data_IF_463500659598
#
_entry.id   IF_463500659598
#
_cell.length_a   1.000
_cell.length_b   1.000
_cell.length_c   1.000
_cell.angle_alpha   90.00
_cell.angle_beta   90.00
_cell.angle_gamma   90.00
#
_symmetry.space_group_name_H-M   'P 1'
#
loop_
_entity.id
_entity.type
_entity.pdbx_description
1 polymer ?
#
# COMPACT_ATOMS: atom_id res chain seq x y z
N UNK A 1 18.93 20.82 3.80
CA UNK A 1 19.29 19.89 2.61
C UNK A 1 18.41 19.17 2.78
N UNK A 2 17.31 19.10 2.11
CA UNK A 2 16.18 18.11 1.47
C UNK A 2 16.98 17.00 0.81
N UNK A 3 16.70 15.60 1.04
CA UNK A 3 17.46 14.84 -0.06
C UNK A 3 16.02 14.33 -0.23
N UNK A 4 15.93 14.84 -1.67
CA UNK A 4 14.96 14.15 -2.53
C UNK A 4 15.12 12.55 -2.78
N UNK A 5 14.67 12.06 -1.83
CA UNK A 5 14.78 10.42 -2.34
C UNK A 5 14.27 10.01 -3.68
N UNK A 6 14.80 10.25 -4.64
CA UNK A 6 14.39 9.85 -6.37
C UNK A 6 13.83 8.00 -5.92
N UNK A 7 12.29 8.12 -6.66
CA UNK A 7 11.86 6.81 -6.60
C UNK A 7 13.05 5.55 -7.51
N UNK A 8 13.66 5.12 -6.72
CA UNK A 8 14.87 3.94 -6.92
C UNK A 8 14.41 2.57 -7.60
N UNK A 9 14.07 1.63 -8.70
CA UNK A 9 13.77 0.51 -8.34
C UNK A 9 14.68 -0.45 -8.24
N UNK A 10 14.83 -0.82 -6.97
CA UNK A 10 15.82 -2.03 -6.72
C UNK A 10 15.79 -2.73 -8.10
N UNK A 11 17.22 -3.67 -7.83
CA UNK A 11 17.31 -4.32 -9.17
C UNK A 11 16.90 -5.48 -9.03
N UNK A 12 15.63 -5.56 -8.21
CA UNK A 12 14.64 -7.14 -8.40
C UNK A 12 13.26 -6.92 -8.47
N UNK A 13 13.23 -5.60 -9.30
CA UNK A 13 11.79 -5.01 -9.63
C UNK A 13 10.82 -4.59 -8.19
N UNK A 14 11.53 -4.52 -7.63
CA UNK A 14 10.59 -3.51 -6.10
C UNK A 14 10.72 -1.99 -6.10
N UNK A 15 10.19 -1.17 -5.88
CA UNK A 15 9.57 0.12 -6.05
C UNK A 15 9.84 0.18 -5.07
N UNK A 16 11.18 1.50 -4.04
CA UNK A 16 11.51 1.75 -2.85
C UNK A 16 11.07 3.34 -3.33
N UNK A 17 10.17 3.74 -2.09
CA UNK A 17 9.66 5.20 -1.90
C UNK A 17 8.86 6.00 -0.74
N UNK A 18 8.71 6.84 -0.43
CA UNK A 18 8.49 6.96 0.78
C UNK A 18 6.95 6.66 0.81
N UNK A 19 5.80 7.16 -0.40
CA UNK A 19 4.22 6.36 -0.56
C UNK A 19 4.26 4.67 -0.04
N UNK A 20 5.54 4.08 -0.36
CA UNK A 20 5.18 2.72 0.31
C UNK A 20 4.90 2.44 2.00
N UNK A 21 5.66 3.30 2.69
CA UNK A 21 5.38 3.43 3.85
C UNK A 21 3.71 3.96 4.12
N UNK A 22 4.15 4.73 3.72
CA UNK A 22 2.27 5.51 3.39
C UNK A 22 1.07 4.54 3.61
N UNK A 23 1.04 3.88 2.33
CA UNK A 23 0.80 2.98 2.06
C UNK A 23 0.48 1.40 2.96
N UNK A 24 1.62 1.10 3.52
CA UNK A 24 1.85 -0.05 4.71
C UNK A 24 0.74 0.46 6.13
N UNK A 25 1.06 1.67 6.40
CA UNK A 25 0.72 2.54 7.77
C UNK A 25 -0.34 2.10 7.69
N UNK A 26 -1.51 3.06 6.76
CA UNK A 26 -2.84 3.09 6.52
C UNK A 26 -3.64 1.81 5.86
N UNK A 27 -3.15 0.67 5.30
CA UNK A 27 -3.19 -0.99 4.84
C UNK A 27 -3.52 -1.83 6.39
N UNK A 28 -2.25 -1.56 7.24
CA UNK A 28 -2.28 -2.03 8.53
C UNK A 28 -3.24 -1.72 9.67
N UNK A 29 -3.69 0.08 9.73
CA UNK A 29 -4.70 0.78 10.06
C UNK A 29 -5.95 0.03 9.92
N UNK A 30 -6.34 0.08 8.76
CA UNK A 30 -7.18 -0.42 8.87
C UNK A 30 -7.48 -2.12 8.74
N UNK A 31 -6.39 -2.67 8.56
CA UNK A 31 -6.82 -4.29 8.81
C UNK A 31 -6.82 -4.04 10.44
N UNK A 32 -6.16 -3.79 11.32
CA UNK A 32 -6.29 -3.65 12.32
C UNK A 32 -7.46 -3.33 13.36
N UNK A 33 -8.11 -2.15 12.86
CA UNK A 33 -9.37 -1.65 13.12
C UNK A 33 -11.03 -2.18 12.75
N UNK A 34 -10.53 -3.25 11.50
CA UNK A 34 -11.87 -4.30 11.40
C UNK A 34 -11.48 -5.74 11.32
N UNK A 35 -10.57 -6.19 12.60
CA UNK A 35 -10.10 -7.37 12.77
C UNK A 35 -11.25 -8.18 13.41
N UNK A 36 -11.99 -7.42 14.49
CA UNK A 36 -13.04 -8.62 14.99
C UNK A 36 -14.57 -8.37 14.40
N UNK A 37 -14.66 -7.52 12.93
CA UNK A 37 -15.78 -7.40 12.36
C UNK A 37 -15.90 -8.17 11.32
N UNK A 38 -16.56 -9.94 11.44
CA UNK A 38 -16.54 -10.83 11.01
C UNK A 38 -17.04 -10.61 9.41
N UNK A 39 -17.91 -9.90 9.18
CA UNK A 39 -18.01 -9.45 7.74
C UNK A 39 -17.22 -9.03 6.82
N UNK A 40 -15.58 -8.62 7.31
CA UNK A 40 -14.64 -8.15 6.94
C UNK A 40 -13.44 -8.71 7.13
N UNK A 41 -13.57 -10.39 7.37
CA UNK A 41 -12.40 -11.04 7.67
C UNK A 41 -12.05 -11.03 6.69
N UNK A 42 -12.71 -12.19 5.12
CA UNK A 42 -12.45 -12.39 4.39
C UNK A 42 -11.68 -10.72 3.61
N UNK A 43 -12.10 -9.94 3.29
CA UNK A 43 -11.49 -8.82 2.76
C UNK A 43 -10.16 -8.13 3.73
N UNK A 44 -9.90 -8.54 5.09
CA UNK A 44 -9.02 -8.69 5.92
C UNK A 44 -7.64 -9.65 5.37
N UNK A 45 -8.33 -11.29 5.45
CA UNK A 45 -7.06 -11.80 5.25
C UNK A 45 -6.38 -11.57 4.26
N UNK A 46 -6.99 -11.34 3.27
CA UNK A 46 -6.49 -10.70 1.32
C UNK A 46 -5.66 -9.69 1.38
N UNK A 47 -6.02 -8.84 2.21
CA UNK A 47 -5.27 -7.59 2.49
C UNK A 47 -3.79 -7.72 2.81
N UNK A 48 -3.95 -8.90 4.15
CA UNK A 48 -2.27 -9.16 4.78
C UNK A 48 -1.93 -9.99 4.31
N UNK A 49 -2.13 -10.99 3.16
CA UNK A 49 -1.90 -12.08 2.15
C UNK A 49 -1.23 -11.10 1.25
N UNK A 50 -1.81 -10.17 0.41
CA UNK A 50 -0.75 -9.17 -0.43
C UNK A 50 0.26 -8.53 0.60
N UNK A 51 0.33 -7.77 1.39
CA UNK A 51 1.03 -7.54 2.50
C UNK A 51 2.50 -8.22 2.54
N UNK A 52 2.13 -9.85 3.01
CA UNK A 52 2.86 -10.57 3.57
C UNK A 52 3.69 -10.74 2.03
N UNK A 53 3.02 -11.46 0.92
CA UNK A 53 3.62 -11.39 -0.57
C UNK A 53 4.26 -10.79 -1.11
N UNK A 54 4.11 -9.48 -0.70
CA UNK A 54 4.50 -8.34 -1.82
C UNK A 54 5.36 -6.98 -0.90
N UNK A 55 5.11 -6.79 0.26
CA UNK A 55 5.76 -5.77 0.68
C UNK A 55 7.16 -6.00 1.36
N UNK A 56 8.01 -5.69 1.26
CA UNK A 56 9.27 -5.69 1.73
C UNK A 56 10.16 -4.55 2.85
N UNK A 57 10.39 -4.87 4.33
CA UNK A 57 11.21 -3.97 4.81
C UNK A 57 12.51 -4.29 4.16
N UNK A 58 13.06 -2.80 4.02
CA UNK A 58 14.72 -3.05 3.74
C UNK A 58 15.53 -2.67 4.63
N UNK A 59 14.77 -1.55 5.46
CA UNK A 59 15.31 -1.44 6.79
C UNK A 59 14.31 -0.35 7.72
N UNK A 60 15.06 -0.09 8.76
CA UNK A 60 14.38 0.53 9.83
C UNK A 60 12.99 2.11 9.32
N UNK A 61 13.15 2.39 8.53
CA UNK A 61 12.31 3.52 7.30
C UNK A 61 12.11 3.03 6.37
N UNK A 62 12.56 2.31 5.52
CA UNK A 62 12.35 2.08 3.92
C UNK A 62 11.60 0.87 4.10
N UNK A 63 10.81 1.04 3.13
CA UNK A 63 9.92 -0.06 3.21
C UNK A 63 10.00 -0.38 0.66
N UNK A 64 9.70 -1.49 0.61
CA UNK A 64 9.76 -1.46 -0.91
C UNK A 64 8.34 -2.37 -1.17
N UNK A 65 7.76 -2.17 -2.18
CA UNK A 65 6.41 -2.92 -2.98
C UNK A 65 7.04 -3.43 -4.04
N UNK A 66 6.33 -4.71 -4.68
CA UNK A 66 6.52 -5.47 -5.55
C UNK A 66 5.62 -4.61 -7.19
N UNK A 67 5.80 -4.40 -8.33
CA UNK A 67 4.71 -3.90 -9.10
C UNK A 67 3.43 -5.24 -9.12
N UNK A 68 3.60 -6.29 -9.11
CA UNK A 68 2.38 -7.08 -8.56
C UNK A 68 1.73 -6.87 -7.11
N UNK A 69 2.55 -6.71 -6.51
CA UNK A 69 1.69 -6.09 -5.02
C UNK A 69 1.09 -4.56 -5.30
N UNK A 70 1.64 -3.66 -6.44
CA UNK A 70 0.97 -2.30 -6.61
C UNK A 70 -0.55 -2.57 -7.01
N UNK A 71 -0.24 -3.55 -8.39
CA UNK A 71 -1.75 -4.30 -8.77
C UNK A 71 -2.75 -4.42 -8.12
N UNK A 72 -2.05 -5.36 -7.19
CA UNK A 72 -3.09 -6.19 -6.53
C UNK A 72 -3.59 -5.58 -5.29
N UNK A 73 -2.68 -4.63 -4.87
CA UNK A 73 -3.23 -3.67 -3.63
C UNK A 73 -4.41 -2.66 -4.31
N UNK A 74 -4.21 -1.97 -5.78
CA UNK A 74 -5.09 -1.31 -6.25
C UNK A 74 -6.37 -2.09 -6.45
N UNK A 75 -6.39 -2.90 -7.30
CA UNK A 75 -7.64 -3.98 -7.59
C UNK A 75 -8.29 -4.12 -5.77
N UNK A 76 -7.72 -4.34 -4.46
CA UNK A 76 -8.21 -4.74 -4.25
C UNK A 76 -9.06 -3.75 -2.89
N UNK A 77 -8.35 -2.33 -3.21
CA UNK A 77 -8.49 -1.08 -2.98
C UNK A 77 -10.09 -1.04 -3.45
N UNK A 78 -10.41 -0.79 -4.95
CA UNK A 78 -11.32 -1.04 -5.46
C UNK A 78 -12.54 -1.59 -5.53
N UNK A 79 -12.24 -2.68 -5.20
CA UNK A 79 -12.95 -4.05 -4.61
C UNK A 79 -13.61 -3.49 -3.02
N UNK A 80 -12.67 -3.28 -2.51
CA UNK A 80 -13.47 -3.53 -1.07
C UNK A 80 -13.65 -2.18 -0.56
N UNK A 81 -12.74 -1.45 -0.67
CA UNK A 81 -12.76 0.11 0.22
C UNK A 81 -14.43 0.37 0.68
N UNK A 82 -15.20 0.39 -0.50
CA UNK A 82 -16.62 0.95 -0.85
C UNK A 82 -17.46 0.29 -0.07
N UNK A 83 -16.79 -0.95 0.42
CA UNK A 83 -17.87 -1.82 1.75
C UNK A 83 -17.76 -1.88 2.73
N UNK A 84 -16.81 -1.07 3.07
CA UNK A 84 -16.46 -0.51 5.04
C UNK A 84 -17.06 0.88 5.43
N UNK A 85 -17.93 0.35 5.96
CA UNK A 85 -18.82 1.68 6.82
C UNK A 85 -18.24 2.93 6.97
N UNK A 86 -19.07 3.69 7.48
CA UNK A 86 -18.40 4.89 7.36
C UNK A 86 -17.36 5.38 8.62
N UNK A 87 -17.69 4.23 9.73
CA UNK A 87 -17.30 3.87 11.34
C UNK A 87 -15.89 4.19 10.48
N UNK A 88 -15.48 3.80 9.60
CA UNK A 88 -13.68 3.41 9.04
C UNK A 88 -13.40 4.56 7.60
N UNK A 89 -14.71 5.65 7.72
CA UNK A 89 -14.21 6.30 6.45
C UNK A 89 -12.79 7.20 6.45
N UNK A 90 -12.04 7.42 7.55
CA UNK A 90 -10.41 7.56 7.52
C UNK A 90 -9.91 7.11 6.57
N UNK A 91 -10.11 5.85 7.60
CA UNK A 91 -8.86 4.65 7.19
C UNK A 91 -9.19 4.04 5.25
N UNK A 92 -10.31 4.29 5.09
CA UNK A 92 -10.77 4.26 3.40
C UNK A 92 -9.80 5.24 2.67
N UNK A 93 -9.84 6.46 3.13
CA UNK A 93 -10.01 7.53 2.36
C UNK A 93 -8.27 7.46 2.18
N UNK A 94 -7.49 7.53 3.37
CA UNK A 94 -6.07 7.48 3.46
C UNK A 94 -5.44 6.47 2.76
N UNK A 95 -5.94 5.13 2.80
CA UNK A 95 -4.94 4.33 2.02
C UNK A 95 -5.39 4.25 0.89
N UNK A 96 -6.87 5.33 0.17
CA UNK A 96 -6.81 5.06 -1.04
C UNK A 96 -6.26 6.41 -1.56
N UNK A 97 -5.64 7.41 -0.74
CA UNK A 97 -4.99 8.48 -1.33
C UNK A 97 -3.21 8.45 -1.51
N UNK A 98 -3.18 7.44 -0.30
CA UNK A 98 -2.00 6.57 -0.41
C UNK A 98 -1.57 5.87 -1.14
N UNK A 99 -2.44 5.04 -2.17
CA UNK A 99 -2.48 4.55 -3.38
C UNK A 99 -2.04 5.54 -4.34
N UNK A 100 -3.05 5.77 -4.48
CA UNK A 100 -2.76 7.31 -5.39
C UNK A 100 -1.58 7.84 -6.01
N UNK A 101 -0.96 8.38 -4.73
CA UNK A 101 0.40 8.85 -4.43
C UNK A 101 1.17 7.91 -4.80
N UNK A 102 1.05 6.19 -4.76
CA UNK A 102 2.06 5.32 -4.90
C UNK A 102 2.09 5.06 -6.49
N UNK A 103 0.82 5.06 -7.09
CA UNK A 103 0.83 4.98 -8.37
C UNK A 103 1.74 5.81 -9.33
N UNK A 104 1.48 7.15 -8.74
CA UNK A 104 2.08 8.46 -9.29
C UNK A 104 3.80 7.98 -9.22
N UNK A 105 4.36 7.81 -8.38
CA UNK A 105 5.45 7.20 -8.13
C UNK A 105 6.07 6.20 -9.01
N UNK A 106 5.18 5.02 -8.90
CA UNK A 106 5.38 3.89 -9.94
C UNK A 106 5.96 4.35 -11.40
N UNK A 107 4.63 5.20 -11.73
CA UNK A 107 4.71 5.98 -12.93
C UNK A 107 6.14 6.85 -13.02
N UNK A 108 6.62 7.20 -12.29
CA UNK A 108 7.48 8.44 -13.22
C UNK A 108 8.60 7.55 -12.43
N UNK A 109 9.00 6.25 -11.84
CA UNK A 109 9.79 5.88 -11.83
C UNK A 109 10.10 4.89 -12.80
N UNK A 110 8.43 4.63 -13.29
CA UNK A 110 9.00 3.73 -14.64
C UNK A 110 9.60 4.60 -16.20
N UNK A 111 9.43 5.89 -15.94
CA UNK A 111 9.88 6.67 -16.96
C UNK A 111 11.37 6.91 -17.09
N UNK A 112 11.79 6.84 -15.66
CA UNK A 112 13.31 7.04 -15.68
C UNK A 112 14.51 5.78 -15.78
N UNK A 113 13.34 4.68 -15.83
CA UNK A 113 14.11 3.39 -16.10
C UNK A 113 14.41 2.64 -17.71
#
# INVERSE_FOLDING_TARGET
MEVRIHPKYTAKGFLACEEVKSVLYWATRLSDAIEDVQKYERPREMLLAIIWDHFRVLDANRNAVSDSGIIKMVRWCDKNLAKFSDKYAQERRELRDAMRNLLVSARAADMVS
#
